data_IF_225470143056
#
_entry.id   IF_225470143056
#
_cell.length_a   1.000
_cell.length_b   1.000
_cell.length_c   1.000
_cell.angle_alpha   90.00
_cell.angle_beta   90.00
_cell.angle_gamma   90.00
#
_symmetry.space_group_name_H-M   'P 1'
#
loop_
_entity.id
_entity.type
_entity.pdbx_description
1 polymer ?
#
# COMPACT_ATOMS: atom_id res chain seq x y z
N UNK A 1 13.38 -0.57 31.49
CA UNK A 1 12.86 0.15 30.12
C UNK A 1 12.69 -0.85 29.30
N UNK A 2 11.38 -1.44 28.69
CA UNK A 2 10.92 -1.38 27.33
C UNK A 2 10.27 -0.75 26.85
N UNK A 3 10.72 -0.02 25.74
CA UNK A 3 9.83 1.10 24.93
C UNK A 3 9.34 0.09 24.01
N UNK A 4 7.72 0.17 24.06
CA UNK A 4 7.64 -1.02 23.00
C UNK A 4 7.74 0.21 21.66
N UNK A 5 8.68 -0.97 20.60
CA UNK A 5 8.33 -0.95 19.08
C UNK A 5 7.29 0.23 19.29
N UNK A 6 7.30 0.87 17.31
CA UNK A 6 6.62 1.75 16.47
C UNK A 6 5.73 0.70 16.19
N UNK A 7 4.68 0.15 16.91
CA UNK A 7 3.43 -1.06 16.23
C UNK A 7 2.71 0.00 15.36
N UNK A 8 2.91 0.11 13.84
CA UNK A 8 1.85 0.81 13.10
C UNK A 8 0.84 -0.17 13.25
N UNK A 9 -0.44 0.64 13.64
CA UNK A 9 -1.55 0.10 13.84
C UNK A 9 -2.15 0.22 12.30
N UNK A 10 -2.17 -1.00 12.37
CA UNK A 10 -2.61 -2.06 11.28
C UNK A 10 -4.58 -1.43 11.22
N UNK A 11 -5.18 -0.41 10.98
CA UNK A 11 -6.09 0.12 10.69
C UNK A 11 -6.37 0.38 9.82
N UNK A 12 -6.34 -0.86 8.68
CA UNK A 12 -7.15 -0.90 7.31
C UNK A 12 -6.82 -1.66 7.15
N UNK A 13 -7.63 -3.27 7.38
CA UNK A 13 -8.14 -4.80 6.82
C UNK A 13 -8.61 -3.40 5.17
N UNK A 14 -7.83 -3.81 4.38
CA UNK A 14 -8.78 -3.44 3.00
C UNK A 14 -9.53 -4.68 2.59
N UNK A 15 -10.31 -4.58 3.45
CA UNK A 15 -11.83 -5.36 2.98
C UNK A 15 -11.60 -5.71 1.46
N UNK A 16 -11.71 -6.81 1.10
CA UNK A 16 -12.06 -6.80 -0.35
C UNK A 16 -12.96 -6.24 -1.11
N UNK A 17 -12.50 -5.09 -1.80
CA UNK A 17 -13.47 -3.67 -1.90
C UNK A 17 -12.56 -3.29 -3.28
N UNK A 18 -13.38 -2.61 -3.95
CA UNK A 18 -12.88 -2.02 -5.37
C UNK A 18 -11.71 -1.15 -5.20
N UNK A 19 -11.11 -1.32 -5.85
CA UNK A 19 -9.62 -0.98 -6.34
C UNK A 19 -9.93 0.99 -5.86
N UNK A 20 -9.18 1.15 -4.37
CA UNK A 20 -9.30 2.74 -4.10
C UNK A 20 -8.33 3.00 -5.01
N UNK A 21 -8.38 4.94 -5.16
CA UNK A 21 -7.40 5.51 -5.61
C UNK A 21 -6.49 5.36 -4.58
N UNK A 22 -4.93 5.28 -4.74
CA UNK A 22 -3.59 5.16 -4.56
C UNK A 22 -3.25 6.31 -3.00
N UNK A 23 -3.13 5.95 -1.72
CA UNK A 23 -3.25 7.00 -0.64
C UNK A 23 -1.41 6.81 -0.17
N UNK A 24 -1.13 7.97 -0.05
CA UNK A 24 0.16 7.92 1.00
C UNK A 24 -0.15 7.76 2.69
N UNK A 25 0.79 7.02 3.29
CA UNK A 25 -0.10 6.91 4.29
C UNK A 25 -0.56 5.62 4.90
N UNK A 26 -1.11 4.79 3.84
CA UNK A 26 -1.76 3.43 3.61
C UNK A 26 -0.51 2.19 3.71
N UNK A 27 -1.51 2.07 4.60
CA UNK A 27 -0.76 -0.01 4.25
C UNK A 27 -1.23 -0.53 3.43
N UNK A 28 -0.73 -1.34 2.84
CA UNK A 28 -0.84 -2.09 1.34
C UNK A 28 -0.33 -3.79 1.41
N UNK A 29 -1.39 -4.56 1.48
CA UNK A 29 -1.02 -5.87 2.10
C UNK A 29 -0.55 -6.56 0.64
N UNK A 30 0.36 -7.02 0.35
CA UNK A 30 0.28 -8.35 -0.48
C UNK A 30 -0.99 -8.84 -1.21
N UNK A 31 -1.01 -8.16 -2.30
CA UNK A 31 -2.22 -8.45 -3.65
C UNK A 31 -3.26 -7.34 -3.61
N UNK A 32 -2.86 -6.12 -2.47
CA UNK A 32 -4.32 -5.18 -2.39
C UNK A 32 -3.83 -4.56 -4.23
N UNK A 33 -4.87 -3.72 -4.28
CA UNK A 33 -5.06 -2.79 -5.14
C UNK A 33 -5.33 -1.76 -5.09
N UNK A 34 -4.40 -0.87 -6.05
CA UNK A 34 -4.69 1.24 -5.79
C UNK A 34 -4.67 1.35 -7.00
N UNK A 35 -5.78 2.26 -7.12
CA UNK A 35 -5.77 3.13 -8.48
C UNK A 35 -4.58 3.92 -8.39
N UNK A 36 -3.52 4.57 -9.62
CA UNK A 36 -2.87 5.43 -9.46
C UNK A 36 -3.00 6.13 -11.04
N UNK A 37 -3.36 7.81 -11.29
CA UNK A 37 -3.31 7.96 -12.30
C UNK A 37 -4.38 7.11 -13.81
N UNK A 38 -5.29 6.82 -12.96
CA UNK A 38 -6.45 5.80 -13.84
C UNK A 38 -5.91 4.30 -13.98
N UNK A 39 -4.78 3.90 -13.50
CA UNK A 39 -4.47 2.79 -14.01
C UNK A 39 -4.13 1.79 -12.28
N UNK A 40 -4.74 0.70 -12.34
CA UNK A 40 -4.60 -0.43 -11.07
C UNK A 40 -2.84 -1.17 -11.20
N UNK A 41 -3.25 -0.95 -9.87
CA UNK A 41 -1.78 -1.56 -9.53
C UNK A 41 -2.06 -2.59 -8.13
N UNK A 42 -1.49 -3.62 -8.03
CA UNK A 42 -1.91 -4.62 -6.97
C UNK A 42 0.22 -4.37 -6.69
N UNK A 43 -0.20 -4.59 -5.05
CA UNK A 43 0.84 -4.35 -4.24
C UNK A 43 1.33 -5.91 -4.15
N UNK A 44 2.92 -5.89 -4.55
CA UNK A 44 3.37 -7.16 -4.13
C UNK A 44 3.93 -7.30 -3.01
N UNK A 45 4.25 -6.78 -2.43
CA UNK A 45 4.88 -6.85 -0.91
C UNK A 45 4.12 -6.08 -0.10
N UNK A 46 3.57 -6.80 0.90
CA UNK A 46 3.02 -5.81 2.43
C UNK A 46 3.76 -4.51 2.38
N UNK A 47 3.49 -3.42 2.63
CA UNK A 47 4.12 -2.61 3.32
C UNK A 47 3.14 -1.07 3.25
N UNK A 48 4.06 -0.25 3.92
CA UNK A 48 3.13 1.45 4.09
C UNK A 48 3.57 2.43 2.59
N UNK A 49 2.39 2.67 1.93
CA UNK A 49 2.53 3.68 1.07
C UNK A 49 2.92 4.75 1.35
N UNK A 50 4.24 5.29 1.11
CA UNK A 50 4.86 6.72 1.51
C UNK A 50 4.80 7.37 0.75
N UNK A 51 4.67 9.06 0.61
CA UNK A 51 5.39 9.81 -0.32
C UNK A 51 6.36 9.52 -0.98
N UNK A 52 6.60 9.23 -2.40
CA UNK A 52 8.08 8.75 -3.76
C UNK A 52 8.02 7.37 -3.71
N UNK A 53 6.70 6.77 -3.15
CA UNK A 53 6.86 5.22 -3.27
C UNK A 53 5.33 5.32 -4.29
N UNK A 54 5.31 6.15 -5.09
CA UNK A 54 4.27 5.86 -5.97
C UNK A 54 4.03 4.73 -7.07
N UNK A 55 3.16 3.94 -7.20
CA UNK A 55 3.27 2.61 -8.20
C UNK A 55 4.58 2.71 -9.45
N UNK A 56 4.68 3.85 -9.86
CA UNK A 56 5.50 4.16 -11.55
C UNK A 56 6.73 4.25 -10.58
N UNK A 57 7.15 4.99 -9.54
CA UNK A 57 8.66 4.37 -9.36
C UNK A 57 9.24 3.46 -8.34
N UNK A 58 8.25 2.89 -7.68
CA UNK A 58 8.49 1.91 -7.37
C UNK A 58 8.08 0.03 -8.24
N UNK A 59 8.82 -0.31 -8.76
CA UNK A 59 7.81 -1.35 -9.64
C UNK A 59 8.07 -2.50 -8.67
N UNK A 60 9.10 -2.74 -8.16
CA UNK A 60 9.50 -3.74 -6.84
C UNK A 60 8.29 -4.51 -6.12
N UNK A 61 7.66 -3.21 -5.53
CA UNK A 61 6.38 -3.05 -4.88
C UNK A 61 5.04 -3.32 -5.14
N UNK A 62 5.53 -2.65 -6.47
CA UNK A 62 3.81 -2.69 -7.21
C UNK A 62 3.80 -3.17 -8.15
N UNK A 63 2.97 -4.13 -8.64
CA UNK A 63 2.92 -4.55 -10.21
C UNK A 63 1.65 -3.84 -11.19
N UNK A 64 1.79 -3.33 -12.10
CA UNK A 64 0.85 -2.72 -12.88
C UNK A 64 -0.41 -3.94 -13.26
N UNK A 65 -1.30 -3.83 -12.74
CA UNK A 65 -2.47 -4.53 -14.01
C UNK A 65 -3.08 -4.26 -14.87
#
# INVERSE_FOLDING_TARGET
TPTPTPTPTPTSSPTQGPAGPWAAGTAYAAGAQAIYNGVTYQCLQQHTALPGWEPPYVPALWRRQ
#
